data_IF_375106869536
#
_entry.id   IF_375106869536
#
_cell.length_a   1.000
_cell.length_b   1.000
_cell.length_c   1.000
_cell.angle_alpha   90.00
_cell.angle_beta   90.00
_cell.angle_gamma   90.00
#
_symmetry.space_group_name_H-M   'P 1'
#
loop_
_entity.id
_entity.type
_entity.pdbx_description
1 polymer ?
#
# COMPACT_ATOMS: atom_id res chain seq x y z
N UNK A 1 46.23 61.59 -36.17
CA UNK A 1 44.93 60.56 -36.67
C UNK A 1 43.71 60.39 -36.12
N UNK A 2 42.59 61.41 -36.67
CA UNK A 2 41.67 61.69 -35.42
C UNK A 2 40.59 60.55 -35.89
N UNK A 3 39.87 59.76 -35.29
CA UNK A 3 38.74 58.95 -35.44
C UNK A 3 37.52 59.43 -35.92
N UNK A 4 36.91 59.12 -36.75
CA UNK A 4 36.12 59.91 -37.27
C UNK A 4 34.48 59.44 -36.39
N UNK A 5 33.93 60.43 -35.88
CA UNK A 5 32.64 60.16 -35.33
C UNK A 5 31.65 59.16 -35.47
N UNK A 6 31.46 58.75 -36.85
CA UNK A 6 30.55 57.83 -37.55
C UNK A 6 31.33 56.14 -37.33
N UNK A 7 32.28 56.20 -37.02
CA UNK A 7 32.83 54.48 -36.05
C UNK A 7 32.71 54.63 -35.00
N UNK A 8 32.01 55.34 -34.21
CA UNK A 8 31.80 55.02 -32.75
C UNK A 8 30.35 54.87 -32.60
N UNK A 9 29.41 55.07 -33.71
CA UNK A 9 28.00 54.63 -33.30
C UNK A 9 27.73 53.35 -34.11
N UNK A 10 28.77 52.61 -34.62
CA UNK A 10 29.00 51.29 -35.28
C UNK A 10 29.38 50.27 -34.14
N UNK A 11 29.48 50.38 -33.07
CA UNK A 11 30.51 49.14 -31.88
C UNK A 11 29.13 49.39 -31.01
N UNK A 12 28.31 50.31 -30.84
CA UNK A 12 27.32 50.41 -29.81
C UNK A 12 25.94 49.27 -29.95
N UNK A 13 25.66 49.25 -31.46
CA UNK A 13 24.29 48.57 -31.50
C UNK A 13 24.58 47.16 -32.11
N UNK A 14 25.76 46.41 -31.82
CA UNK A 14 25.93 45.02 -31.92
C UNK A 14 25.80 43.89 -30.53
N UNK A 15 25.82 45.29 -29.82
CA UNK A 15 26.09 44.09 -28.17
C UNK A 15 24.30 44.05 -27.62
N UNK A 16 23.05 44.43 -28.12
CA UNK A 16 21.82 44.16 -27.89
C UNK A 16 21.42 43.41 -28.17
N UNK A 17 21.87 42.13 -28.97
CA UNK A 17 20.81 41.19 -29.42
C UNK A 17 21.81 39.98 -28.98
N UNK A 18 21.96 40.04 -27.87
CA UNK A 18 22.29 38.39 -27.59
C UNK A 18 20.59 37.69 -27.00
N UNK A 19 20.50 36.56 -27.79
CA UNK A 19 18.77 36.42 -27.29
C UNK A 19 19.15 35.64 -26.13
N UNK A 20 18.66 36.14 -24.72
CA UNK A 20 18.40 35.43 -23.56
C UNK A 20 17.90 34.23 -23.98
N UNK A 21 18.78 33.18 -24.23
CA UNK A 21 17.92 31.95 -24.36
C UNK A 21 17.57 31.94 -22.92
N UNK A 22 16.41 32.32 -22.51
CA UNK A 22 15.34 31.52 -21.38
C UNK A 22 15.53 29.89 -21.42
N UNK A 23 16.50 29.63 -20.94
CA UNK A 23 16.59 28.27 -20.89
C UNK A 23 15.29 27.53 -20.10
N UNK A 24 14.08 27.36 -21.04
CA UNK A 24 12.72 26.95 -20.46
C UNK A 24 13.09 25.48 -19.88
N UNK A 25 13.97 25.24 -18.60
CA UNK A 25 14.25 24.34 -17.87
C UNK A 25 12.86 23.05 -18.21
N UNK A 26 13.20 22.12 -18.87
CA UNK A 26 12.21 21.37 -19.21
C UNK A 26 11.68 20.37 -17.86
N UNK A 27 10.36 20.89 -17.73
CA UNK A 27 10.00 20.80 -16.39
C UNK A 27 9.97 19.33 -16.36
N UNK A 28 10.68 18.71 -15.02
CA UNK A 28 10.81 17.36 -15.12
C UNK A 28 9.41 16.80 -14.73
N UNK A 29 9.43 15.16 -14.89
CA UNK A 29 8.02 14.49 -14.51
C UNK A 29 8.71 13.49 -14.06
N UNK A 30 7.83 13.46 -13.04
CA UNK A 30 7.65 11.73 -12.12
C UNK A 30 6.39 10.95 -12.67
N UNK A 31 6.83 9.98 -13.48
CA UNK A 31 5.59 8.99 -13.60
C UNK A 31 5.45 8.44 -12.22
N UNK A 32 3.95 8.40 -11.97
CA UNK A 32 3.29 7.57 -10.42
C UNK A 32 2.78 6.70 -10.71
N UNK A 33 3.19 5.30 -10.89
CA UNK A 33 2.39 4.06 -10.66
C UNK A 33 1.01 3.96 -9.42
N UNK A 34 0.18 4.15 -10.04
CA UNK A 34 -1.04 4.25 -9.05
C UNK A 34 -2.08 3.35 -9.43
N UNK A 35 -3.14 2.78 -8.44
CA UNK A 35 -4.50 2.18 -8.55
C UNK A 35 -5.08 3.32 -9.02
N UNK A 36 -6.44 2.62 -9.86
CA UNK A 36 -7.47 3.69 -10.32
C UNK A 36 -8.42 3.58 -9.73
N UNK A 37 -10.11 4.60 -10.08
CA UNK A 37 -10.65 4.80 -9.32
C UNK A 37 -10.65 5.51 -8.31
N UNK A 38 -11.21 5.74 -7.07
CA UNK A 38 -10.79 6.79 -6.33
C UNK A 38 -9.79 6.93 -5.66
N UNK A 39 -8.80 5.85 -5.73
CA UNK A 39 -7.76 6.07 -5.21
C UNK A 39 -6.65 7.04 -6.20
N UNK A 40 -7.01 6.96 -7.74
CA UNK A 40 -6.59 7.68 -8.93
C UNK A 40 -6.95 9.06 -8.19
N UNK A 41 -8.44 9.46 -8.43
CA UNK A 41 -8.95 10.65 -8.09
C UNK A 41 -8.09 11.59 -7.34
N UNK A 42 -7.96 10.87 -5.79
CA UNK A 42 -7.52 11.18 -4.53
C UNK A 42 -5.70 11.94 -5.05
N UNK A 43 -5.18 10.87 -5.98
CA UNK A 43 -3.57 10.98 -6.15
C UNK A 43 -3.95 12.29 -7.35
N UNK A 44 -4.47 12.43 -8.12
CA UNK A 44 -5.14 13.55 -9.10
C UNK A 44 -5.19 15.04 -8.53
N UNK A 45 -6.15 14.96 -7.43
CA UNK A 45 -6.84 15.99 -6.64
C UNK A 45 -6.14 16.35 -5.31
N UNK A 46 -5.09 15.56 -4.86
CA UNK A 46 -4.39 15.95 -3.77
C UNK A 46 -2.76 16.30 -3.42
N UNK A 47 -2.47 14.61 -3.85
CA UNK A 47 -0.79 14.28 -3.93
C UNK A 47 -0.43 14.92 -4.56
N UNK A 48 -0.63 14.59 -5.76
CA UNK A 48 0.40 15.20 -7.52
C UNK A 48 0.50 16.53 -7.25
N UNK A 49 -0.81 17.59 -6.69
CA UNK A 49 -0.71 18.95 -6.25
C UNK A 49 0.12 19.37 -5.35
N UNK A 50 0.49 18.91 -4.07
CA UNK A 50 1.15 19.56 -3.68
C UNK A 50 2.94 18.77 -3.67
N UNK A 51 3.07 17.70 -3.99
CA UNK A 51 4.05 17.45 -4.30
C UNK A 51 4.76 18.38 -5.85
N UNK A 52 3.95 18.71 -6.76
CA UNK A 52 4.36 19.71 -7.25
C UNK A 52 4.58 21.45 -6.85
N UNK A 53 4.17 21.49 -6.22
CA UNK A 53 4.00 22.69 -5.21
C UNK A 53 5.79 22.90 -4.48
N UNK A 54 5.76 21.44 -3.86
CA UNK A 54 6.92 21.40 -3.36
C UNK A 54 8.44 20.75 -4.16
N UNK A 55 8.28 20.41 -5.02
CA UNK A 55 9.35 19.88 -5.91
C UNK A 55 9.62 20.73 -7.27
N UNK A 56 8.81 21.41 -7.64
CA UNK A 56 8.28 22.18 -8.91
C UNK A 56 8.18 21.61 -10.01
N UNK A 57 8.01 19.98 -10.40
CA UNK A 57 7.92 18.75 -10.75
C UNK A 57 6.73 18.77 -10.89
N UNK A 58 6.14 18.28 -12.43
CA UNK A 58 4.88 17.68 -12.53
C UNK A 58 5.09 16.10 -12.54
N UNK A 59 3.71 15.73 -12.41
CA UNK A 59 3.25 14.36 -11.80
C UNK A 59 1.84 13.75 -12.96
N UNK A 60 2.55 12.38 -13.46
CA UNK A 60 1.88 11.95 -14.34
C UNK A 60 1.32 10.87 -13.48
N UNK A 61 0.13 9.92 -13.51
CA UNK A 61 -0.14 8.56 -13.02
C UNK A 61 -0.22 8.13 -14.35
N UNK A 62 0.37 6.63 -14.02
CA UNK A 62 0.27 5.52 -14.75
C UNK A 62 -0.77 4.52 -13.89
N UNK A 63 -2.04 4.13 -14.54
CA UNK A 63 -2.81 4.04 -13.41
C UNK A 63 -3.00 2.03 -14.30
N UNK A 64 -2.93 1.49 -12.72
CA UNK A 64 -3.15 -0.03 -12.73
C UNK A 64 -3.06 -0.82 -11.88
N UNK A 65 -2.21 -1.47 -11.09
CA UNK A 65 -2.39 -2.45 -10.27
C UNK A 65 -0.75 -3.49 -10.03
N UNK A 66 -0.38 -3.62 -9.21
CA UNK A 66 1.15 -4.65 -8.95
C UNK A 66 1.45 -5.05 -9.75
N UNK A 67 0.20 -6.30 -10.73
CA UNK A 67 0.58 -7.27 -11.37
C UNK A 67 0.76 -6.51 -12.71
N UNK A 68 0.30 -5.32 -13.16
CA UNK A 68 0.40 -4.61 -14.35
C UNK A 68 1.98 -4.04 -14.24
N UNK A 69 2.49 -3.24 -13.20
CA UNK A 69 3.34 -2.51 -12.91
C UNK A 69 4.43 -3.47 -12.92
N UNK A 70 4.06 -4.77 -12.38
CA UNK A 70 5.49 -5.98 -12.27
C UNK A 70 6.06 -6.30 -13.62
N UNK A 71 4.87 -6.62 -14.42
CA UNK A 71 4.36 -7.06 -15.83
C UNK A 71 5.46 -6.17 -16.89
N UNK A 72 5.42 -4.42 -16.76
CA UNK A 72 5.86 -3.59 -17.43
C UNK A 72 7.32 -3.68 -16.63
N UNK A 73 7.90 -3.55 -15.86
CA UNK A 73 9.05 -3.61 -15.03
C UNK A 73 9.83 -4.77 -16.00
N UNK A 74 9.22 -6.39 -15.95
CA UNK A 74 10.14 -7.64 -16.27
C UNK A 74 9.90 -7.09 -17.98
N UNK A 75 9.58 -6.70 -18.71
CA UNK A 75 9.25 -6.26 -20.08
C UNK A 75 10.19 -5.11 -20.33
N UNK A 76 10.82 -4.60 -19.82
CA UNK A 76 11.49 -3.01 -20.04
C UNK A 76 12.89 -3.94 -19.29
N UNK A 77 12.97 -4.91 -17.79
CA UNK A 77 14.06 -5.36 -17.44
C UNK A 77 14.80 -4.21 -16.47
N UNK A 78 15.55 -4.67 -15.60
CA UNK A 78 16.00 -3.83 -14.65
C UNK A 78 16.84 -2.48 -14.68
N UNK A 79 17.54 -2.50 -16.20
CA UNK A 79 18.93 -1.77 -16.73
C UNK A 79 17.82 -0.18 -17.28
N UNK A 80 16.26 -0.40 -17.97
CA UNK A 80 15.69 0.77 -18.42
C UNK A 80 14.51 0.94 -17.67
N UNK A 81 13.99 0.69 -16.65
CA UNK A 81 12.70 0.92 -16.25
C UNK A 81 11.93 1.83 -16.81
N UNK A 82 10.89 1.78 -17.24
CA UNK A 82 9.66 2.88 -17.60
C UNK A 82 9.64 4.08 -15.81
N UNK A 83 10.12 3.22 -14.75
CA UNK A 83 9.82 4.41 -13.74
C UNK A 83 10.93 4.61 -12.68
N UNK A 84 10.66 5.38 -11.71
CA UNK A 84 11.97 5.56 -11.19
C UNK A 84 11.10 5.24 -9.80
N UNK A 85 9.55 5.09 -9.44
CA UNK A 85 9.30 4.51 -7.86
C UNK A 85 8.00 3.48 -8.68
N UNK A 86 7.86 2.44 -7.49
CA UNK A 86 6.71 1.84 -7.68
C UNK A 86 6.20 1.93 -6.48
N UNK A 87 5.03 1.87 -6.18
CA UNK A 87 4.30 1.50 -4.81
C UNK A 87 3.24 0.12 -5.15
N UNK A 88 3.68 -0.82 -3.99
CA UNK A 88 2.68 -2.50 -4.34
C UNK A 88 2.84 -2.61 -2.94
N UNK A 89 1.99 -3.88 -2.45
CA UNK A 89 2.08 -4.46 -1.74
C UNK A 89 3.56 -5.30 -1.45
N UNK A 90 3.86 -4.96 0.12
CA UNK A 90 4.94 -5.41 -0.13
C UNK A 90 5.72 -6.98 -0.08
N UNK A 91 4.67 -8.24 -0.30
CA UNK A 91 4.56 -9.71 -1.20
C UNK A 91 4.67 -9.37 -2.91
N UNK A 92 4.58 -8.73 -3.50
CA UNK A 92 4.84 -8.26 -4.77
C UNK A 92 6.01 -7.34 -4.79
N UNK A 93 6.48 -6.61 -3.94
CA UNK A 93 7.63 -5.91 -3.69
C UNK A 93 8.86 -6.73 -3.53
N UNK A 94 8.89 -7.63 -2.92
CA UNK A 94 9.85 -8.81 -2.33
C UNK A 94 10.10 -9.36 -3.89
N UNK A 95 9.22 -10.02 -4.81
CA UNK A 95 9.61 -10.52 -6.18
C UNK A 95 10.60 -10.08 -6.69
N UNK A 96 10.20 -8.59 -7.30
CA UNK A 96 10.80 -7.35 -7.46
C UNK A 96 12.29 -7.25 -7.29
N UNK A 97 12.33 -7.15 -5.70
CA UNK A 97 13.77 -6.86 -4.89
C UNK A 97 14.65 -8.15 -5.58
N UNK A 98 14.26 -9.38 -5.35
CA UNK A 98 14.97 -10.58 -5.95
C UNK A 98 15.60 -10.55 -7.51
N UNK A 99 14.53 -9.90 -8.12
CA UNK A 99 15.10 -9.94 -9.45
C UNK A 99 15.75 -8.51 -9.73
N UNK A 100 16.26 -7.54 -9.02
CA UNK A 100 17.40 -6.92 -9.20
C UNK A 100 16.77 -5.36 -9.27
N UNK A 101 15.01 -5.02 -9.34
CA UNK A 101 14.50 -3.73 -9.73
C UNK A 101 15.16 -2.26 -8.78
N UNK A 102 15.11 -2.97 -7.33
CA UNK A 102 15.13 -1.77 -6.42
C UNK A 102 16.45 -1.63 -6.13
N UNK A 103 17.18 -0.44 -5.75
CA UNK A 103 18.06 -0.27 -4.75
C UNK A 103 17.56 0.14 -3.07
N UNK A 104 18.81 -0.10 -2.53
CA UNK A 104 18.99 0.20 -1.44
C UNK A 104 18.37 1.30 -1.19
N UNK A 105 17.47 1.92 0.18
CA UNK A 105 17.18 3.03 0.18
C UNK A 105 18.49 3.99 0.99
N UNK A 106 19.12 5.01 0.22
CA UNK A 106 19.56 6.40 0.98
C UNK A 106 18.89 6.75 1.63
N UNK A 107 19.35 6.45 3.06
CA UNK A 107 18.16 6.97 4.25
C UNK A 107 18.66 8.87 4.61
N UNK A 108 19.62 9.24 3.83
CA UNK A 108 20.13 10.44 3.73
C UNK A 108 19.31 11.57 3.31
N UNK A 109 18.40 10.98 2.09
CA UNK A 109 17.62 11.31 1.42
C UNK A 109 16.40 11.53 2.15
N UNK A 110 16.15 10.72 2.74
CA UNK A 110 14.67 10.31 2.99
C UNK A 110 14.56 10.91 4.89
N UNK A 111 14.94 12.03 5.33
CA UNK A 111 14.73 12.71 6.86
C UNK A 111 13.10 12.12 7.58
N UNK A 112 12.12 12.06 6.60
CA UNK A 112 10.95 11.23 7.22
C UNK A 112 11.07 10.04 7.86
N UNK A 113 11.68 8.75 6.92
CA UNK A 113 12.07 7.58 7.14
C UNK A 113 12.07 7.29 8.72
N UNK A 114 13.10 8.47 9.71
CA UNK A 114 13.20 8.29 11.20
C UNK A 114 12.39 8.42 11.97
N UNK A 115 11.02 9.18 11.36
CA UNK A 115 9.71 9.34 11.81
C UNK A 115 8.61 8.56 11.72
N UNK A 116 9.44 7.49 11.23
CA UNK A 116 8.17 6.09 10.69
C UNK A 116 7.78 5.52 12.13
N UNK A 117 6.96 4.66 12.14
CA UNK A 117 6.83 3.15 12.72
C UNK A 117 8.16 2.29 12.71
N UNK A 118 8.74 1.49 13.84
CA UNK A 118 9.62 0.34 13.20
C UNK A 118 8.66 -0.63 12.13
N UNK A 119 7.44 -1.07 12.68
CA UNK A 119 6.89 -1.73 11.71
C UNK A 119 6.38 -1.48 9.93
N UNK A 120 6.80 -0.20 9.96
CA UNK A 120 6.87 0.58 8.27
C UNK A 120 8.02 0.23 7.74
N UNK A 121 9.25 0.10 8.45
CA UNK A 121 10.65 -0.22 8.31
C UNK A 121 11.60 -1.63 8.03
N UNK A 122 10.11 -2.54 8.05
CA UNK A 122 10.45 -4.11 7.87
C UNK A 122 10.61 -4.39 6.16
N UNK A 123 11.15 -3.70 5.68
CA UNK A 123 11.31 -3.84 4.51
C UNK A 123 12.51 -4.62 3.74
N UNK A 124 13.63 -5.03 4.73
CA UNK A 124 14.95 -5.42 3.95
C UNK A 124 15.83 -4.09 3.90
N UNK A 125 15.24 -2.89 4.09
CA UNK A 125 16.08 -1.89 3.63
C UNK A 125 15.77 -1.27 2.04
N UNK A 126 15.08 -1.94 1.29
CA UNK A 126 14.75 -1.32 -0.24
C UNK A 126 13.51 -0.57 -0.54
N UNK A 127 12.47 -0.79 0.54
CA UNK A 127 11.26 0.26 0.38
C UNK A 127 10.40 1.03 1.80
N UNK A 128 9.47 1.99 1.79
CA UNK A 128 8.84 2.07 2.90
C UNK A 128 7.32 1.51 2.71
N UNK A 129 7.22 1.24 4.00
CA UNK A 129 5.50 1.56 3.74
C UNK A 129 5.25 2.65 4.55
N UNK A 130 4.20 3.58 3.22
CA UNK A 130 3.45 5.07 3.39
C UNK A 130 2.38 4.60 3.86
N UNK A 131 1.85 4.00 4.28
CA UNK A 131 0.32 3.36 4.96
C UNK A 131 0.00 2.00 4.76
N UNK A 132 -0.80 1.64 6.08
CA UNK A 132 -1.46 0.19 6.23
C UNK A 132 -3.20 0.77 6.01
N UNK A 133 -3.72 -0.32 5.37
CA UNK A 133 -4.83 -0.51 5.88
C UNK A 133 -5.13 -1.98 6.49
N UNK A 134 -5.65 -2.06 8.28
CA UNK A 134 -5.14 -3.07 9.09
C UNK A 134 -7.02 -3.70 8.78
N UNK A 135 -6.59 -5.31 8.57
CA UNK A 135 -7.90 -5.93 8.75
C UNK A 135 -7.81 -6.89 9.70
N UNK A 136 -9.00 -6.39 10.16
CA UNK A 136 -9.90 -7.58 11.62
C UNK A 136 -10.57 -8.59 11.12
N UNK A 137 -12.01 -8.77 11.90
CA UNK A 137 -12.87 -9.33 11.62
C UNK A 137 -14.00 -8.59 11.30
N UNK A 138 -15.03 -8.29 10.58
CA UNK A 138 -15.89 -7.91 9.92
C UNK A 138 -16.79 -8.61 9.72
N UNK A 139 -18.37 -8.30 10.68
CA UNK A 139 -19.32 -8.67 10.92
C UNK A 139 -20.70 -8.18 10.55
N UNK A 140 -22.09 -8.78 10.12
CA UNK A 140 -23.41 -8.91 9.95
C UNK A 140 -23.86 -8.58 12.01
N UNK A 141 -24.67 -6.85 12.25
CA UNK A 141 -24.69 -7.22 13.52
C UNK A 141 -26.39 -7.19 13.85
N UNK A 142 -27.00 -7.67 12.51
CA UNK A 142 -28.40 -8.46 12.65
C UNK A 142 -28.07 -9.77 12.66
N UNK A 143 -26.72 -10.17 12.39
CA UNK A 143 -27.38 -11.73 11.62
C UNK A 143 -26.30 -12.63 12.69
N UNK A 144 -25.71 -12.03 13.66
CA UNK A 144 -24.63 -12.64 14.70
C UNK A 144 -24.87 -12.05 15.76
N UNK A 145 -25.47 -13.13 16.90
CA UNK A 145 -25.91 -12.03 18.04
C UNK A 145 -24.68 -12.06 19.10
N UNK A 146 -23.54 -13.12 19.33
CA UNK A 146 -22.46 -13.41 19.39
C UNK A 146 -21.00 -12.75 18.85
N UNK A 147 -20.62 -11.51 18.85
CA UNK A 147 -19.71 -10.43 18.00
C UNK A 147 -18.22 -11.44 18.75
N UNK A 148 -17.78 -11.59 17.36
CA UNK A 148 -15.91 -12.20 17.72
C UNK A 148 -15.12 -11.62 18.42
N UNK A 149 -14.02 -11.77 19.29
CA UNK A 149 -13.29 -11.20 19.96
C UNK A 149 -11.84 -11.27 19.27
N UNK A 150 -11.78 -12.63 18.98
CA UNK A 150 -10.01 -13.15 18.84
C UNK A 150 -10.40 -13.61 17.33
N UNK A 151 -9.35 -13.87 16.50
CA UNK A 151 -9.16 -14.44 15.60
C UNK A 151 -10.01 -16.15 15.85
N UNK A 152 -9.74 -16.64 16.60
CA UNK A 152 -10.06 -17.86 16.92
C UNK A 152 -11.07 -18.42 17.21
N UNK A 153 -12.38 -17.30 17.18
CA UNK A 153 -13.27 -17.11 17.21
C UNK A 153 -14.22 -17.61 16.00
N UNK A 154 -13.20 -17.15 14.88
CA UNK A 154 -14.09 -17.86 13.40
C UNK A 154 -14.30 -19.01 13.28
N UNK A 155 -13.44 -19.75 14.16
CA UNK A 155 -13.57 -21.52 14.48
C UNK A 155 -14.37 -22.30 14.90
N UNK A 156 -14.47 -21.20 16.29
CA UNK A 156 -14.84 -21.87 17.66
C UNK A 156 -16.55 -21.16 17.93
N UNK A 157 -16.84 -20.35 17.03
CA UNK A 157 -18.19 -19.79 16.81
C UNK A 157 -19.46 -20.60 16.36
N UNK A 158 -20.20 -21.01 16.69
CA UNK A 158 -21.23 -22.40 15.91
C UNK A 158 -21.86 -21.53 14.96
N UNK A 159 -22.15 -20.31 15.09
CA UNK A 159 -22.90 -18.99 14.56
C UNK A 159 -22.23 -18.68 12.75
N UNK A 160 -20.61 -18.97 12.81
CA UNK A 160 -19.91 -18.56 11.74
C UNK A 160 -20.34 -19.64 10.93
N UNK A 161 -20.40 -21.00 11.64
CA UNK A 161 -20.30 -22.30 10.33
C UNK A 161 -20.85 -22.25 9.04
N UNK A 162 -20.38 -22.09 7.94
CA UNK A 162 -20.64 -22.50 6.97
C UNK A 162 -21.19 -20.86 6.20
N UNK A 163 -20.90 -19.55 6.93
CA UNK A 163 -20.79 -18.49 6.57
C UNK A 163 -19.88 -17.36 6.63
N UNK A 164 -18.86 -18.12 6.36
CA UNK A 164 -17.68 -17.31 6.52
C UNK A 164 -17.12 -17.29 4.74
N UNK A 165 -16.51 -15.88 4.82
CA UNK A 165 -15.72 -15.31 3.48
C UNK A 165 -14.72 -15.28 3.74
N UNK A 166 -13.55 -15.54 3.03
CA UNK A 166 -11.99 -15.52 3.04
C UNK A 166 -11.48 -15.04 1.50
N UNK A 167 -10.77 -14.68 1.59
CA UNK A 167 -10.00 -13.63 0.26
C UNK A 167 -8.95 -14.86 -0.51
N UNK A 168 -9.12 -14.45 -1.78
CA UNK A 168 -8.60 -15.41 -2.60
C UNK A 168 -7.24 -15.22 -2.55
N UNK A 169 -6.62 -16.39 -2.83
CA UNK A 169 -5.11 -16.51 -2.57
C UNK A 169 -3.82 -15.66 -3.50
N UNK A 170 -4.78 -15.03 -4.59
CA UNK A 170 -3.97 -14.25 -5.48
C UNK A 170 -4.10 -13.18 -4.89
N UNK A 171 -4.71 -13.11 -3.95
CA UNK A 171 -4.45 -11.45 -2.69
C UNK A 171 -3.20 -11.45 -1.77
N UNK A 172 -3.10 -10.63 -1.54
CA UNK A 172 -2.53 -10.64 -0.25
C UNK A 172 -3.14 -11.04 1.02
N UNK A 173 -4.13 -10.19 0.92
CA UNK A 173 -4.85 -11.09 2.30
C UNK A 173 -5.24 -12.56 2.34
N UNK A 174 -5.44 -13.29 1.39
CA UNK A 174 -5.80 -14.39 1.63
C UNK A 174 -4.12 -15.57 2.16
N UNK A 175 -3.01 -14.33 1.28
CA UNK A 175 -1.69 -15.39 1.89
C UNK A 175 -2.02 -14.94 3.47
N UNK A 176 -2.30 -13.75 3.77
CA UNK A 176 -2.28 -13.51 5.31
C UNK A 176 -3.08 -14.75 6.09
N UNK A 177 -4.25 -14.78 5.91
CA UNK A 177 -5.41 -15.68 6.41
C UNK A 177 -4.37 -17.55 6.51
N UNK A 178 -3.85 -17.63 5.73
CA UNK A 178 -3.05 -18.51 5.43
C UNK A 178 -1.76 -18.60 6.61
N UNK A 179 -1.14 -18.15 6.57
CA UNK A 179 -0.09 -17.57 7.37
C UNK A 179 -1.06 -17.36 8.92
N UNK A 180 -1.85 -16.74 8.86
CA UNK A 180 -2.26 -16.25 10.57
C UNK A 180 -3.35 -17.64 11.25
N UNK A 181 -3.88 -18.80 9.86
CA UNK A 181 -4.38 -20.06 10.47
C UNK A 181 -2.94 -20.96 10.88
N UNK A 182 -2.05 -21.01 10.50
CA UNK A 182 -0.64 -21.39 10.62
C UNK A 182 0.12 -20.75 12.45
N UNK A 183 -0.23 -19.67 12.63
CA UNK A 183 0.29 -18.91 13.79
C UNK A 183 -0.52 -19.45 14.97
N UNK A 184 -2.07 -19.50 14.72
CA UNK A 184 -2.85 -20.00 15.38
C UNK A 184 -3.00 -21.16 15.91
N UNK A 185 -2.59 -22.19 14.95
CA UNK A 185 -2.94 -23.41 14.92
C UNK A 185 -1.48 -24.46 15.11
N UNK A 186 -0.75 -23.82 14.56
CA UNK A 186 0.87 -24.70 14.39
C UNK A 186 1.54 -23.88 15.68
N UNK A 187 3.17 -23.93 14.69
CA UNK A 187 4.07 -23.47 15.86
C UNK A 187 4.15 -21.86 15.40
N UNK A 188 4.25 -21.93 14.44
CA UNK A 188 4.30 -20.41 13.83
C UNK A 188 3.96 -19.94 12.16
N UNK A 189 4.15 -19.24 11.66
CA UNK A 189 3.46 -18.37 10.53
C UNK A 189 4.19 -20.12 9.24
N UNK A 190 4.99 -20.40 9.47
CA UNK A 190 5.79 -21.85 8.63
C UNK A 190 5.48 -23.47 8.86
N UNK A 191 4.29 -23.14 9.59
CA UNK A 191 3.66 -24.19 10.28
C UNK A 191 2.29 -24.39 9.11
N UNK A 192 2.30 -24.35 7.40
CA UNK A 192 1.67 -24.26 6.51
C UNK A 192 0.71 -25.46 6.63
N UNK A 193 1.15 -26.35 7.20
CA UNK A 193 0.31 -28.22 7.40
C UNK A 193 -0.88 -27.67 8.31
N UNK A 194 -0.48 -26.88 9.48
CA UNK A 194 -1.59 -27.11 10.64
C UNK A 194 -1.70 -25.62 9.90
N UNK A 195 -1.88 -24.82 9.19
CA UNK A 195 -2.40 -23.96 9.01
C UNK A 195 -3.80 -24.32 7.79
N UNK A 196 -3.30 -24.96 6.43
CA UNK A 196 -4.44 -25.62 5.44
C UNK A 196 -5.21 -27.00 6.16
N UNK A 197 -4.77 -27.65 7.92
CA UNK A 197 -5.93 -28.04 7.93
C UNK A 197 -6.80 -27.33 9.26
N UNK A 198 -6.52 -26.11 9.71
CA UNK A 198 -7.19 -24.95 10.03
C UNK A 198 -8.29 -24.64 9.20
N UNK A 199 -7.72 -24.22 8.26
CA UNK A 199 -8.41 -24.08 7.10
C UNK A 199 -10.02 -24.75 6.97
N UNK A 200 -9.15 -25.96 6.88
CA UNK A 200 -10.55 -27.13 5.73
C UNK A 200 -11.36 -27.19 6.91
N UNK A 201 -10.66 -27.08 8.81
CA UNK A 201 -12.43 -26.95 9.82
C UNK A 201 -12.51 -25.76 10.36
N UNK A 202 -12.60 -25.07 9.19
CA UNK A 202 -13.93 -23.69 9.16
C UNK A 202 -15.14 -24.54 8.77
N UNK A 203 -14.90 -25.67 7.84
CA UNK A 203 -16.13 -25.61 7.10
C UNK A 203 -16.23 -25.39 6.10
N UNK A 204 -17.55 -25.61 5.20
CA UNK A 204 -17.71 -25.05 4.09
C UNK A 204 -17.48 -23.39 4.03
N UNK A 205 -16.29 -22.66 3.14
CA UNK A 205 -16.00 -21.33 2.97
C UNK A 205 -17.42 -21.30 2.12
N UNK A 206 -18.13 -19.98 2.27
CA UNK A 206 -19.15 -20.10 1.53
C UNK A 206 -18.58 -18.93 0.45
N UNK A 207 -17.64 -17.93 0.21
CA UNK A 207 -17.17 -16.95 -0.51
C UNK A 207 -15.81 -16.98 -0.43
N UNK A 208 -14.90 -16.95 -1.69
CA UNK A 208 -13.33 -17.06 -1.69
C UNK A 208 -13.25 -15.82 -2.77
N UNK A 209 -12.41 -14.77 -2.59
CA UNK A 209 -13.35 -13.51 -3.46
C UNK A 209 -12.25 -12.58 -3.41
N UNK A 210 -11.72 -11.70 -4.10
CA UNK A 210 -10.92 -10.16 -4.20
C UNK A 210 -11.89 -9.32 -3.40
N UNK A 211 -13.01 -8.89 -2.86
CA UNK A 211 -14.05 -8.03 -2.86
C UNK A 211 -14.80 -9.49 -1.85
N UNK A 212 -15.15 -8.71 -0.73
CA UNK A 212 -16.40 -9.35 0.13
C UNK A 212 -17.37 -9.03 0.44
N UNK A 213 -17.44 -7.30 0.22
CA UNK A 213 -17.99 -6.44 0.41
C UNK A 213 -19.61 -6.66 0.14
N UNK A 214 -20.04 -7.08 -1.07
CA UNK A 214 -21.49 -7.34 -1.66
C UNK A 214 -21.74 -8.90 -1.04
N UNK A 215 -21.06 -9.63 -0.56
CA UNK A 215 -21.38 -10.88 -0.34
C UNK A 215 -22.05 -10.78 1.23
N UNK A 216 -21.23 -9.82 2.12
CA UNK A 216 -21.27 -9.49 3.12
C UNK A 216 -22.81 -8.70 3.52
N UNK A 217 -23.05 -7.60 2.34
CA UNK A 217 -23.79 -6.96 2.04
C UNK A 217 -25.60 -7.67 1.53
N UNK A 218 -25.16 -8.15 0.85
CA UNK A 218 -26.13 -9.56 0.62
C UNK A 218 -26.68 -10.67 1.93
N UNK A 219 -25.42 -10.73 3.06
CA UNK A 219 -25.87 -11.45 3.96
C UNK A 219 -25.64 -13.25 3.57
N UNK A 220 -24.74 -13.02 2.54
CA UNK A 220 -24.15 -14.29 1.91
C UNK A 220 -23.28 -14.77 3.01
N UNK A 221 -22.75 -13.89 3.31
CA UNK A 221 -21.46 -14.40 4.50
C UNK A 221 -22.08 -13.65 5.65
N UNK A 222 -21.43 -13.50 6.66
CA UNK A 222 -21.81 -13.05 7.74
C UNK A 222 -20.85 -12.34 8.68
N UNK A 223 -19.66 -13.16 8.32
CA UNK A 223 -18.19 -12.77 8.75
C UNK A 223 -17.33 -13.51 8.26
N UNK A 224 -15.93 -12.11 8.00
CA UNK A 224 -14.97 -12.52 7.11
C UNK A 224 -13.48 -11.42 7.86
N UNK A 225 -12.35 -11.87 7.66
CA UNK A 225 -11.64 -10.68 7.48
C UNK A 225 -11.92 -9.22 6.90
N UNK A 226 -11.80 -8.45 7.09
CA UNK A 226 -11.94 -7.46 6.56
C UNK A 226 -11.01 -6.02 6.71
N UNK A 227 -10.68 -5.40 6.12
CA UNK A 227 -10.05 -3.60 6.43
C UNK A 227 -11.64 -2.85 6.89
N UNK A 228 -10.91 -2.54 8.34
CA UNK A 228 -11.88 -1.63 8.75
C UNK A 228 -12.10 -0.24 7.82
N UNK A 229 -11.63 0.45 7.12
CA UNK A 229 -11.93 1.33 6.32
C UNK A 229 -12.99 1.29 5.30
N UNK A 230 -13.14 -0.34 4.82
CA UNK A 230 -14.54 -0.96 4.18
C UNK A 230 -15.28 -0.99 4.96
N UNK A 231 -15.59 -1.49 6.20
CA UNK A 231 -16.37 -1.35 7.08
C UNK A 231 -17.13 -0.45 7.44
N UNK A 232 -15.91 0.14 7.50
CA UNK A 232 -16.68 1.92 8.21
C UNK A 232 -17.75 2.30 7.31
N UNK A 233 -16.83 2.45 5.29
CA UNK A 233 -17.65 2.63 4.37
C UNK A 233 -19.36 2.14 4.44
N UNK A 234 -19.64 1.20 4.32
CA UNK A 234 -20.77 0.08 4.46
C UNK A 234 -21.58 0.65 5.25
N UNK A 235 -21.18 0.41 6.86
CA UNK A 235 -21.79 1.09 8.12
C UNK A 235 -22.56 2.29 7.68
N UNK A 236 -21.64 3.42 6.88
CA UNK A 236 -21.85 4.87 6.50
C UNK A 236 -22.71 4.55 6.00
N UNK A 237 -22.83 3.77 4.59
CA UNK A 237 -24.27 3.59 3.48
C UNK A 237 -25.27 3.10 4.33
N UNK A 238 -25.38 2.65 5.63
CA UNK A 238 -26.33 2.03 6.15
C UNK A 238 -26.29 0.52 6.39
N UNK A 239 -25.49 -0.26 5.80
CA UNK A 239 -25.18 -1.57 6.29
C UNK A 239 -25.44 -1.54 8.03
N UNK A 240 -26.14 -2.96 8.75
CA UNK A 240 -25.72 -3.56 9.78
C UNK A 240 -24.67 -4.10 9.54
N UNK A 241 -23.64 -3.40 9.68
CA UNK A 241 -22.02 -4.40 9.68
C UNK A 241 -21.31 -3.43 11.28
N UNK A 242 -20.76 -4.30 11.39
CA UNK A 242 -19.42 -3.71 12.11
C UNK A 242 -18.11 -4.75 12.23
N UNK A 243 -17.34 -4.11 12.64
CA UNK A 243 -15.36 -4.79 13.32
C UNK A 243 -15.46 -4.87 14.56
N UNK A 244 -14.55 -6.38 14.59
CA UNK A 244 -13.64 -6.36 15.96
C UNK A 244 -11.96 -6.13 15.34
N UNK A 245 -11.61 -5.44 16.12
CA UNK A 245 -9.65 -5.69 16.32
C UNK A 245 -9.71 -7.02 17.28
N UNK A 246 -9.08 -7.87 16.67
CA UNK A 246 -8.84 -9.05 17.42
C UNK A 246 -7.32 -9.11 17.91
N UNK A 247 -7.54 -9.71 19.15
CA UNK A 247 -6.66 -9.42 20.69
C UNK A 247 -5.67 -10.17 20.15
N UNK A 248 -5.44 -11.25 19.59
CA UNK A 248 -3.94 -11.83 19.38
C UNK A 248 -3.20 -10.85 17.55
N UNK A 249 -3.52 -9.10 17.10
CA UNK A 249 -3.58 -8.32 16.52
C UNK A 249 -4.28 -8.18 15.29
N UNK A 250 -3.81 -7.58 13.97
CA UNK A 250 -4.77 -7.00 13.02
C UNK A 250 -3.66 -7.91 11.93
N UNK A 251 -3.78 -8.05 10.92
CA UNK A 251 -3.75 -8.03 9.52
C UNK A 251 -3.72 -6.65 8.80
N UNK A 252 -2.34 -6.53 7.83
CA UNK A 252 -2.79 -5.16 7.22
C UNK A 252 -1.99 -5.59 5.68
N UNK A 253 -2.93 -4.61 4.76
CA UNK A 253 -2.31 -4.54 3.44
C UNK A 253 -1.65 -3.44 3.87
N UNK A 254 -0.16 -3.29 3.14
CA UNK A 254 0.95 -2.34 3.26
C UNK A 254 0.69 -1.67 1.63
N UNK A 255 1.10 -0.29 1.37
CA UNK A 255 1.34 0.52 0.55
C UNK A 255 3.23 0.63 0.62
N UNK A 256 3.99 -0.01 0.53
CA UNK A 256 5.13 0.05 0.48
C UNK A 256 5.65 0.50 -0.94
N UNK A 257 6.34 1.64 -0.74
CA UNK A 257 7.25 2.37 -1.88
C UNK A 257 8.23 1.76 -2.26
N UNK A 258 9.46 1.58 -3.18
CA UNK A 258 10.47 1.40 -3.68
C UNK A 258 10.69 2.39 -4.64
N UNK A 259 11.81 2.74 -5.14
CA UNK A 259 12.85 2.91 -6.20
C UNK A 259 13.66 2.76 -6.64
N UNK A 260 13.36 2.73 -8.05
CA UNK A 260 14.20 1.40 -9.31
C UNK A 260 15.65 2.23 -9.03
N UNK A 261 16.21 1.14 -9.26
CA UNK A 261 18.07 1.06 -9.00
C UNK A 261 18.25 1.94 -10.13
N UNK A 262 17.31 1.81 -11.25
CA UNK A 262 18.06 2.50 -12.84
C UNK A 262 16.81 3.72 -13.17
N UNK A 263 15.95 3.88 -12.44
CA UNK A 263 14.77 4.42 -12.58
C UNK A 263 15.62 6.11 -13.21
N UNK A 264 14.13 6.50 -14.05
CA UNK A 264 14.60 7.38 -14.86
C UNK A 264 14.92 8.59 -14.01
N UNK A 265 14.23 9.30 -13.21
CA UNK A 265 14.06 10.75 -12.09
C UNK A 265 14.21 10.23 -10.85
N UNK A 266 15.50 9.61 -10.44
CA UNK A 266 16.35 9.36 -8.47
C UNK A 266 15.87 10.25 -8.01
N UNK A 267 15.88 11.17 -8.31
CA UNK A 267 16.00 12.65 -7.36
C UNK A 267 14.33 12.65 -6.90
N UNK A 268 13.60 12.78 -8.01
CA UNK A 268 12.29 12.95 -7.53
C UNK A 268 11.91 11.73 -7.15
N UNK A 269 12.28 10.48 -7.40
CA UNK A 269 11.84 9.68 -6.40
C UNK A 269 12.18 9.70 -5.00
N UNK A 270 12.71 9.90 -4.70
CA UNK A 270 13.74 10.45 -3.00
C UNK A 270 13.05 11.04 -2.54
N UNK A 271 12.89 12.76 -3.49
CA UNK A 271 11.61 13.80 -3.03
C UNK A 271 9.98 12.94 -2.96
N UNK A 272 10.00 12.22 -3.55
CA UNK A 272 8.74 12.12 -3.29
C UNK A 272 8.17 11.08 -2.39
N UNK A 273 8.86 9.95 -2.15
CA UNK A 273 9.00 9.17 -0.97
C UNK A 273 9.36 10.07 -0.29
N UNK A 274 10.03 10.83 0.41
CA UNK A 274 10.11 12.07 1.55
C UNK A 274 8.93 12.34 1.84
N UNK A 275 8.44 12.85 0.72
CA UNK A 275 7.11 13.93 0.90
C UNK A 275 5.68 12.94 1.33
N UNK A 276 5.50 11.42 0.96
CA UNK A 276 4.32 10.83 1.11
C UNK A 276 4.77 10.09 3.10
N UNK A 277 6.29 10.41 3.29
CA UNK A 277 6.27 10.32 4.45
C UNK A 277 6.31 11.34 5.76
N UNK A 278 6.06 12.68 5.09
CA UNK A 278 5.46 13.71 5.80
C UNK A 278 4.13 13.57 6.43
N UNK A 279 4.75 14.33 7.59
CA UNK A 279 3.05 14.48 8.57
C UNK A 279 1.82 14.61 7.47
N UNK A 280 2.22 16.32 6.68
CA UNK A 280 0.98 16.59 6.28
C UNK A 280 0.33 15.56 5.10
N UNK A 281 1.38 14.42 4.24
CA UNK A 281 0.82 13.82 3.01
C UNK A 281 0.51 12.56 3.67
N UNK A 282 0.53 12.13 5.09
CA UNK A 282 -0.03 11.31 6.41
C UNK A 282 -1.52 11.37 6.52
N UNK A 283 -1.37 12.84 6.84
CA UNK A 283 -2.56 13.02 7.15
C UNK A 283 -3.82 13.04 5.92
N UNK A 284 -3.51 13.63 4.70
CA UNK A 284 -4.24 13.59 3.83
C UNK A 284 -4.77 11.97 3.53
N UNK A 285 -3.39 11.18 3.58
CA UNK A 285 -3.42 10.00 3.22
C UNK A 285 -4.78 9.17 4.27
N UNK A 286 -4.93 9.57 5.52
CA UNK A 286 -5.56 8.95 6.80
C UNK A 286 -7.01 9.41 6.49
N UNK A 287 -7.48 10.75 6.00
CA UNK A 287 -8.37 11.62 6.02
C UNK A 287 -9.54 10.81 4.78
N UNK A 288 -8.15 10.55 4.02
CA UNK A 288 -9.03 10.64 2.09
C UNK A 288 -9.16 9.27 2.05
N UNK A 289 -8.83 8.21 3.01
CA UNK A 289 -8.75 6.33 3.02
C UNK A 289 -8.89 6.30 3.91
N UNK A 290 -9.12 6.67 5.00
CA UNK A 290 -8.85 5.61 6.20
C UNK A 290 -7.77 4.91 6.87
N UNK A 291 -6.69 5.13 6.26
CA UNK A 291 -5.60 4.21 6.06
C UNK A 291 -4.94 4.82 7.73
N UNK A 292 -3.70 3.56 7.99
CA UNK A 292 -3.28 3.74 9.33
C UNK A 292 -1.70 4.79 8.61
N UNK A 293 -1.43 5.52 9.26
CA UNK A 293 -0.49 6.55 8.94
C UNK A 293 1.06 5.48 9.63
N UNK A 294 2.28 5.92 8.70
CA UNK A 294 3.39 5.50 9.70
C UNK A 294 4.33 6.39 10.61
N UNK A 295 3.63 7.70 9.89
CA UNK A 295 4.60 8.57 10.46
C UNK A 295 4.31 9.21 12.13
N UNK A 296 5.15 8.63 13.10
CA UNK A 296 4.88 8.72 14.46
C UNK A 296 4.16 9.99 14.79
N UNK A 297 4.60 11.05 14.23
CA UNK A 297 4.06 12.33 14.64
C UNK A 297 2.54 12.50 13.73
N UNK A 298 1.91 11.67 13.25
CA UNK A 298 0.21 11.93 13.18
C UNK A 298 -0.53 10.30 13.80
N UNK A 299 -1.24 10.41 14.21
CA UNK A 299 -2.15 9.71 14.80
C UNK A 299 -3.56 10.30 14.50
N UNK A 300 -4.66 9.22 14.71
CA UNK A 300 -6.04 9.44 14.26
C UNK A 300 -6.47 10.27 15.23
N UNK A 301 -7.15 11.66 15.29
CA UNK A 301 -8.15 11.97 15.58
C UNK A 301 -9.09 11.53 15.99
N UNK A 302 -9.50 12.31 17.32
CA UNK A 302 -10.92 10.88 18.36
C UNK A 302 -11.92 10.91 17.36
N UNK A 303 -12.46 11.81 16.30
CA UNK A 303 -13.38 11.74 15.51
C UNK A 303 -13.16 10.78 14.37
N UNK A 304 -12.28 10.22 14.32
CA UNK A 304 -11.66 9.31 13.29
C UNK A 304 -11.49 8.06 13.80
N UNK A 305 -11.66 7.79 15.66
CA UNK A 305 -11.09 6.75 16.15
C UNK A 305 -11.71 5.54 15.35
N UNK A 306 -12.88 5.23 15.10
CA UNK A 306 -13.95 4.30 14.76
C UNK A 306 -12.63 3.81 12.87
N UNK A 307 -13.04 4.88 12.16
CA UNK A 307 -12.28 4.64 10.97
C UNK A 307 -10.81 3.96 10.69
N UNK A 308 -10.28 4.85 11.77
CA UNK A 308 -8.88 4.09 11.72
C UNK A 308 -8.53 4.14 13.29
N UNK A 309 -8.63 2.61 13.50
CA UNK A 309 -8.67 1.60 15.05
C UNK A 309 -7.45 1.76 15.48
N UNK A 310 -6.57 1.83 14.17
CA UNK A 310 -5.14 1.10 14.45
C UNK A 310 -4.19 2.09 13.93
N UNK A 311 -3.72 3.10 15.10
CA UNK A 311 -2.93 4.58 15.03
C UNK A 311 -2.48 4.64 16.61
N UNK A 312 -0.85 5.51 16.34
CA UNK A 312 -0.25 5.10 17.50
C UNK A 312 0.20 4.36 17.84
N UNK A 313 0.28 4.08 19.17
CA UNK A 313 0.41 2.78 19.98
C UNK A 313 0.13 1.69 19.41
N UNK A 314 -1.09 1.62 19.05
CA UNK A 314 -1.77 0.46 18.70
C UNK A 314 -1.23 0.25 16.95
N UNK A 315 -0.18 0.71 16.48
CA UNK A 315 0.62 0.35 15.22
C UNK A 315 1.25 -0.36 15.60
N UNK A 316 2.13 -1.32 16.59
CA UNK A 316 2.88 -2.26 17.36
C UNK A 316 1.55 -3.71 17.36
N UNK A 317 0.47 -3.42 16.94
CA UNK A 317 -0.39 -4.82 16.81
C UNK A 317 -0.85 -4.92 15.20
N UNK A 318 -0.12 -4.65 14.12
CA UNK A 318 0.10 -5.06 13.15
C UNK A 318 1.24 -6.27 12.96
N UNK A 319 0.23 -7.26 12.34
CA UNK A 319 1.27 -8.73 12.35
C UNK A 319 2.10 -8.72 11.39
N UNK A 320 3.55 -8.99 11.99
CA UNK A 320 4.58 -9.51 10.70
C UNK A 320 4.75 -10.47 9.33
N UNK A 321 4.75 -10.52 8.45
CA UNK A 321 4.81 -11.99 7.64
C UNK A 321 6.07 -11.96 6.63
N UNK A 322 6.48 -13.15 6.90
CA UNK A 322 7.83 -13.82 5.75
C UNK A 322 7.13 -13.74 4.75
N UNK A 323 7.31 -12.28 3.33
CA UNK A 323 6.74 -12.85 2.30
C UNK A 323 8.05 -12.95 1.15
N UNK A 324 9.17 -13.14 1.91
CA UNK A 324 10.19 -14.46 0.89
C UNK A 324 9.69 -15.72 0.91
N UNK A 325 9.46 -16.14 2.18
CA UNK A 325 8.76 -17.50 2.37
C UNK A 325 7.85 -17.90 1.44
N UNK A 326 6.60 -16.80 1.38
CA UNK A 326 5.73 -16.80 0.76
C UNK A 326 5.51 -17.19 -0.57
N UNK A 327 6.53 -16.30 -1.31
CA UNK A 327 7.21 -16.32 -2.66
C UNK A 327 7.93 -17.12 -2.84
N UNK A 328 8.60 -17.75 -1.69
CA UNK A 328 9.25 -18.90 -2.35
C UNK A 328 8.71 -20.65 -2.18
N UNK A 329 7.55 -20.65 -1.71
CA UNK A 329 6.22 -21.71 -1.80
C UNK A 329 5.27 -21.32 -2.57
N UNK A 330 5.37 -20.05 -3.53
CA UNK A 330 4.04 -19.68 -4.23
C UNK A 330 2.76 -20.70 -4.73
N UNK A 331 3.62 -21.38 -5.49
CA UNK A 331 2.93 -22.59 -7.00
C UNK A 331 2.16 -23.73 -5.67
N UNK A 332 3.37 -24.09 -4.38
CA UNK A 332 2.62 -24.89 -3.56
C UNK A 332 1.84 -24.88 -2.96
N UNK A 333 2.10 -23.12 -2.23
CA UNK A 333 0.77 -22.81 -1.38
C UNK A 333 -0.36 -22.78 -2.30
N UNK A 334 -0.42 -21.69 -3.55
CA UNK A 334 -1.66 -21.49 -4.34
C UNK A 334 -2.25 -22.85 -4.95
N UNK A 335 -1.62 -24.05 -5.31
CA UNK A 335 -2.33 -25.34 -5.16
C UNK A 335 -3.32 -25.95 -3.77
N UNK A 336 -2.18 -25.69 -2.88
CA UNK A 336 -2.70 -26.42 -1.96
C UNK A 336 -4.27 -25.50 -1.42
N UNK A 337 -4.13 -24.04 -1.38
CA UNK A 337 -5.28 -23.05 -1.06
C UNK A 337 -6.28 -23.60 -1.85
N UNK A 338 -6.23 -23.96 -3.18
CA UNK A 338 -7.36 -24.30 -3.83
C UNK A 338 -8.07 -25.33 -3.97
N UNK A 339 -7.58 -26.25 -3.70
CA UNK A 339 -8.01 -27.68 -3.11
C UNK A 339 -8.59 -28.11 -1.63
N UNK A 340 -8.23 -26.87 -0.63
CA UNK A 340 -8.54 -27.03 0.51
C UNK A 340 -9.69 -26.01 1.11
N UNK A 341 -9.67 -24.98 0.53
CA UNK A 341 -10.54 -23.15 0.99
C UNK A 341 -11.84 -23.42 -0.69
N UNK A 342 -10.87 -23.17 -1.99
CA UNK A 342 -12.01 -23.24 -2.72
C UNK A 342 -11.31 -23.28 -4.24
#
# INVERSE_FOLDING_TARGET
MELNRRQALGALAAAALLPTRAAFAQQRTLIVPTLGGVWEQFWRDKIAPEFTKLSGANVTLDVGNGRVFGANLRAAGPQKPPYSIVMTNEVFSEGLRKEGFFEQLDLAKLPNYNSTYQVARNTGGYGVVVCYSPVGIGYRTDMVQTPPKRWHDLWENPEFRNRIGLYNFANSAGKMELLLASRLFGKDQYDVDAGFKALADLGQVIQVDFNLSTALAAGEIVVAPFDFAEIARLKKQGLPVDYVVPEEGVMAFDQTLNILANGPEKELAYQYANFLLSPEAQELLMRGFYVSPTNTAVKAPEELAYEVPISGDRMSEILQWDWAFVNEHQNELSERWASTVG
#
